data_IF_477858998589
#
_entry.id   IF_477858998589
#
_cell.length_a   1.000
_cell.length_b   1.000
_cell.length_c   1.000
_cell.angle_alpha   90.00
_cell.angle_beta   90.00
_cell.angle_gamma   90.00
#
_symmetry.space_group_name_H-M   'P 1'
#
loop_
_entity.id
_entity.type
_entity.pdbx_description
1 polymer ?
#
# COMPACT_ATOMS: atom_id res chain seq x y z
N UNK A 1 -14.73 -31.97 9.45
CA UNK A 1 -15.72 -31.17 11.13
C UNK A 1 -15.89 -29.86 9.55
N UNK A 2 -17.17 -29.37 9.44
CA UNK A 2 -17.62 -28.74 8.76
C UNK A 2 -17.69 -27.25 9.63
N UNK A 3 -17.50 -26.06 9.71
CA UNK A 3 -17.56 -24.53 10.58
C UNK A 3 -18.91 -24.51 9.98
N UNK A 4 -19.77 -24.21 11.27
CA UNK A 4 -21.11 -23.77 10.87
C UNK A 4 -21.03 -22.49 10.75
N UNK A 5 -21.84 -21.93 9.49
CA UNK A 5 -21.60 -20.82 8.61
C UNK A 5 -21.65 -19.79 9.42
N UNK A 6 -22.38 -19.31 10.66
CA UNK A 6 -22.61 -17.93 11.49
C UNK A 6 -21.21 -17.75 12.00
N UNK A 7 -20.07 -19.00 12.47
CA UNK A 7 -19.15 -18.98 12.94
C UNK A 7 -17.88 -18.35 11.73
N UNK A 8 -18.09 -19.06 10.79
CA UNK A 8 -17.36 -18.40 9.67
C UNK A 8 -17.95 -17.12 9.27
N UNK A 9 -18.85 -16.32 9.83
CA UNK A 9 -19.11 -14.59 9.09
C UNK A 9 -18.65 -13.57 10.37
N UNK A 10 -18.84 -14.29 11.50
CA UNK A 10 -18.29 -13.50 12.68
C UNK A 10 -16.49 -13.43 12.31
N UNK A 11 -15.83 -14.49 11.99
CA UNK A 11 -14.36 -14.51 11.82
C UNK A 11 -14.09 -13.63 10.28
N UNK A 12 -15.08 -13.36 9.78
CA UNK A 12 -14.15 -12.79 8.65
C UNK A 12 -14.76 -11.38 9.10
N UNK A 13 -15.88 -10.75 9.57
CA UNK A 13 -15.97 -9.88 10.21
C UNK A 13 -15.00 -9.31 11.12
N UNK A 14 -14.78 -10.40 12.23
CA UNK A 14 -13.37 -9.79 12.64
C UNK A 14 -12.22 -9.53 11.94
N UNK A 15 -11.97 -9.93 11.25
CA UNK A 15 -10.32 -10.06 10.40
C UNK A 15 -11.11 -8.82 9.25
N UNK A 16 -11.79 -8.44 8.66
CA UNK A 16 -11.91 -7.38 8.17
C UNK A 16 -12.23 -5.75 9.32
N UNK A 17 -12.63 -5.86 10.09
CA UNK A 17 -12.40 -4.74 11.05
C UNK A 17 -11.75 -4.47 11.88
N UNK A 18 -10.33 -5.98 11.91
CA UNK A 18 -8.90 -5.70 12.19
C UNK A 18 -8.23 -4.47 11.00
N UNK A 19 -8.55 -5.12 9.70
CA UNK A 19 -8.03 -5.00 8.45
C UNK A 19 -8.47 -3.53 8.42
N UNK A 20 -9.28 -2.85 8.71
CA UNK A 20 -9.99 -1.57 8.49
C UNK A 20 -9.12 -0.95 9.31
N UNK A 21 -9.10 -1.22 11.15
CA UNK A 21 -8.60 -0.48 11.44
C UNK A 21 -7.19 -0.35 11.44
N UNK A 22 -6.37 -1.43 11.12
CA UNK A 22 -4.87 -0.89 10.63
C UNK A 22 -5.05 -0.10 9.46
N UNK A 23 -5.73 -0.01 8.28
CA UNK A 23 -5.64 0.92 7.05
C UNK A 23 -6.14 2.17 8.17
N UNK A 24 -7.11 2.07 8.53
CA UNK A 24 -8.03 3.80 9.26
C UNK A 24 -6.20 4.58 9.94
N UNK A 25 -5.70 3.56 10.71
CA UNK A 25 -4.25 3.91 11.63
C UNK A 25 -3.78 4.66 10.73
N UNK A 26 -2.97 3.71 9.81
CA UNK A 26 -2.15 3.85 8.79
C UNK A 26 -2.82 5.43 7.85
N UNK A 27 -3.65 5.45 7.59
CA UNK A 27 -4.13 6.64 7.02
C UNK A 27 -4.17 7.89 8.04
N UNK A 28 -4.34 7.80 9.19
CA UNK A 28 -4.15 8.57 10.22
C UNK A 28 -2.88 9.37 10.13
N UNK A 29 -1.76 8.08 10.06
CA UNK A 29 -0.51 8.57 10.26
C UNK A 29 0.31 9.34 9.36
N UNK A 30 -0.53 9.03 8.00
CA UNK A 30 -0.14 9.31 6.85
C UNK A 30 -0.37 10.77 6.80
N UNK A 31 -1.77 10.94 7.17
CA UNK A 31 -2.26 12.34 7.06
C UNK A 31 -1.69 13.30 7.63
N UNK A 32 -1.30 12.56 9.25
CA UNK A 32 -0.68 13.62 10.32
C UNK A 32 0.91 13.85 9.60
N UNK A 33 1.50 13.01 8.97
CA UNK A 33 3.00 13.28 8.25
C UNK A 33 2.54 14.54 6.71
N UNK A 34 2.07 14.26 5.98
CA UNK A 34 1.19 15.00 5.12
C UNK A 34 1.24 16.51 5.62
N UNK A 35 0.49 16.43 6.81
CA UNK A 35 0.05 18.10 7.43
C UNK A 35 1.81 18.63 7.83
N UNK A 36 2.94 17.49 8.38
CA UNK A 36 3.72 18.22 9.08
C UNK A 36 5.04 18.09 8.24
N UNK A 37 4.58 17.52 6.74
CA UNK A 37 6.13 17.55 5.64
C UNK A 37 4.68 17.78 4.73
N UNK A 38 4.55 18.72 3.93
CA UNK A 38 4.05 18.99 2.71
C UNK A 38 4.83 18.71 1.54
N UNK A 39 6.28 18.52 1.49
CA UNK A 39 6.33 18.11 0.30
C UNK A 39 6.86 16.48 0.15
N UNK A 40 6.27 15.81 1.17
CA UNK A 40 6.07 14.05 0.98
C UNK A 40 4.41 14.38 0.85
N UNK A 41 3.58 14.91 0.93
CA UNK A 41 2.34 14.85 -0.09
C UNK A 41 2.50 14.87 -1.39
N UNK A 42 3.74 16.00 -1.62
CA UNK A 42 3.50 16.37 -3.25
C UNK A 42 4.12 15.20 -4.01
N UNK A 43 5.02 14.42 -3.32
CA UNK A 43 6.06 13.27 -3.82
C UNK A 43 4.70 12.12 -4.24
N UNK A 44 4.13 11.77 -3.07
CA UNK A 44 3.17 11.12 -3.07
C UNK A 44 2.20 11.15 -3.54
N UNK A 45 1.78 12.68 -4.69
CA UNK A 45 1.00 12.45 -5.36
C UNK A 45 1.24 12.92 -6.60
N UNK A 46 3.03 12.83 -6.70
CA UNK A 46 3.42 12.73 -8.06
C UNK A 46 3.52 11.37 -8.43
N UNK A 47 3.83 10.30 -7.26
CA UNK A 47 3.82 8.66 -7.50
C UNK A 47 2.88 8.71 -7.85
N UNK A 48 1.27 8.57 -7.58
CA UNK A 48 0.40 8.14 -7.91
C UNK A 48 -0.08 8.79 -9.54
N UNK A 49 0.48 9.90 -9.77
CA UNK A 49 0.63 10.58 -11.35
C UNK A 49 1.32 9.27 -11.90
N UNK A 50 2.22 8.34 -11.76
CA UNK A 50 2.99 7.89 -12.48
C UNK A 50 2.22 6.86 -13.29
N UNK A 51 1.41 6.38 -12.89
CA UNK A 51 0.68 5.09 -13.05
C UNK A 51 -0.33 5.88 -14.77
N UNK A 52 -0.78 6.98 -14.41
CA UNK A 52 -1.33 7.77 -15.49
C UNK A 52 -1.12 8.14 -17.14
N UNK A 53 0.81 8.68 -15.96
CA UNK A 53 2.04 8.68 -17.27
C UNK A 53 2.36 7.89 -18.24
N UNK A 54 2.39 6.85 -17.69
CA UNK A 54 2.49 5.22 -18.09
C UNK A 54 1.36 4.77 -19.20
N UNK A 55 0.19 5.20 -18.71
CA UNK A 55 -0.89 4.89 -19.28
C UNK A 55 -0.91 5.59 -20.57
N UNK A 56 -1.29 6.62 -20.51
CA UNK A 56 -0.52 7.81 -21.66
C UNK A 56 0.43 8.09 -22.64
N UNK A 57 1.80 7.13 -21.64
CA UNK A 57 2.70 6.67 -22.94
C UNK A 57 2.64 5.30 -23.55
N UNK A 58 1.84 4.47 -23.34
CA UNK A 58 0.98 3.60 -23.90
C UNK A 58 0.30 3.74 -25.37
N UNK A 59 -0.24 5.03 -25.16
CA UNK A 59 -1.34 5.69 -26.07
C UNK A 59 -0.55 6.16 -26.84
N UNK A 60 0.35 6.99 -26.97
CA UNK A 60 1.10 7.42 -27.83
C UNK A 60 1.89 6.87 -28.99
N UNK A 61 1.32 5.50 -28.91
CA UNK A 61 2.04 4.32 -29.78
C UNK A 61 2.82 3.76 -29.63
N UNK A 62 3.36 2.43 -30.26
CA UNK A 62 4.26 1.47 -29.92
C UNK A 62 5.81 2.25 -30.53
N UNK A 63 6.07 3.02 -31.06
CA UNK A 63 7.67 3.28 -30.96
C UNK A 63 8.16 4.17 -30.28
N UNK A 64 9.01 3.96 -29.33
CA UNK A 64 9.68 4.62 -28.32
C UNK A 64 8.93 3.99 -26.70
N UNK A 65 8.23 3.24 -27.05
CA UNK A 65 7.20 2.91 -25.55
C UNK A 65 8.02 2.67 -24.49
N UNK A 66 8.78 1.78 -24.86
CA UNK A 66 9.85 1.06 -23.94
C UNK A 66 10.83 2.29 -23.22
N UNK A 67 11.33 3.39 -24.30
CA UNK A 67 12.36 4.31 -23.87
C UNK A 67 11.47 5.23 -22.86
N UNK A 68 10.19 5.35 -23.22
CA UNK A 68 9.64 6.62 -22.18
C UNK A 68 8.82 5.89 -21.18
N UNK A 69 8.37 4.58 -20.96
CA UNK A 69 8.34 3.94 -19.78
C UNK A 69 9.62 3.41 -19.25
N UNK A 70 10.68 3.20 -19.41
CA UNK A 70 11.87 3.28 -18.78
C UNK A 70 12.23 4.65 -18.08
N UNK A 71 12.15 5.99 -18.96
CA UNK A 71 12.16 6.79 -18.35
C UNK A 71 11.19 7.18 -16.96
N UNK A 72 10.12 7.25 -17.53
CA UNK A 72 9.06 7.06 -15.96
C UNK A 72 9.61 6.34 -15.14
N UNK A 73 9.87 5.21 -15.14
CA UNK A 73 10.11 4.14 -14.28
C UNK A 73 11.03 4.60 -13.50
N UNK A 74 12.21 5.23 -14.19
CA UNK A 74 13.42 5.57 -13.58
C UNK A 74 13.17 6.85 -12.45
N UNK A 75 12.44 7.89 -13.30
CA UNK A 75 11.81 9.11 -12.22
C UNK A 75 10.97 8.73 -10.63
N UNK A 76 10.05 7.65 -11.16
CA UNK A 76 9.58 7.04 -10.26
C UNK A 76 10.61 6.63 -8.83
N UNK A 77 11.42 5.54 -9.47
CA UNK A 77 12.14 5.17 -8.85
C UNK A 77 13.38 6.78 -7.76
N UNK A 78 13.58 7.34 -8.53
CA UNK A 78 14.17 8.79 -7.85
C UNK A 78 13.07 9.16 -6.79
N UNK A 79 11.43 8.88 -7.03
CA UNK A 79 10.67 10.04 -6.30
C UNK A 79 10.77 8.87 -4.95
N UNK A 80 10.85 7.36 -5.23
CA UNK A 80 10.43 6.94 -4.19
C UNK A 80 11.57 6.53 -3.08
N UNK A 81 13.29 7.33 -3.66
CA UNK A 81 14.09 7.20 -2.76
C UNK A 81 14.13 8.32 -1.81
N UNK A 82 13.78 9.69 -2.77
CA UNK A 82 13.20 11.19 -2.26
C UNK A 82 12.02 11.25 -1.09
N UNK A 83 11.28 10.07 -0.95
CA UNK A 83 10.67 9.77 -0.32
C UNK A 83 10.52 8.90 1.20
N UNK A 84 11.71 8.28 0.97
CA UNK A 84 12.17 7.32 2.35
C UNK A 84 13.23 8.37 2.63
N UNK A 85 14.32 9.23 1.52
CA UNK A 85 14.82 10.17 2.24
C UNK A 85 14.30 10.80 3.23
N UNK A 86 13.26 11.60 2.93
CA UNK A 86 12.31 12.42 3.72
C UNK A 86 12.01 12.19 5.03
N UNK A 87 11.52 10.85 4.87
CA UNK A 87 10.73 10.13 6.34
C UNK A 87 11.77 9.83 6.92
N UNK A 88 13.20 9.62 6.55
CA UNK A 88 14.34 8.94 7.73
C UNK A 88 15.24 10.33 8.01
N UNK A 89 15.02 11.45 7.44
CA UNK A 89 15.51 13.29 8.00
C UNK A 89 14.73 13.28 9.22
N UNK A 90 13.25 13.11 8.85
CA UNK A 90 12.33 13.21 9.70
C UNK A 90 12.26 12.83 11.00
N UNK A 91 13.09 11.59 10.76
CA UNK A 91 13.02 10.43 12.07
C UNK A 91 12.54 9.36 12.35
N UNK A 92 11.60 9.53 10.71
CA UNK A 92 10.21 8.16 10.71
C UNK A 92 11.23 6.96 9.64
N UNK A 93 10.42 5.43 10.13
CA UNK A 93 11.53 4.59 9.06
C UNK A 93 10.48 5.02 7.70
N UNK A 94 10.78 4.09 7.18
CA UNK A 94 10.67 4.67 5.47
C UNK A 94 9.03 3.23 5.43
N UNK A 95 8.87 2.12 5.99
CA UNK A 95 7.80 1.75 6.41
C UNK A 95 6.54 2.07 7.36
N UNK A 96 6.81 3.12 7.79
CA UNK A 96 6.09 4.19 8.58
C UNK A 96 4.75 4.28 8.14
N UNK A 97 4.08 4.85 6.89
CA UNK A 97 3.14 5.11 5.96
C UNK A 97 2.20 3.46 5.81
N UNK A 98 2.68 2.40 6.12
CA UNK A 98 1.98 1.68 5.94
C UNK A 98 1.65 0.65 6.59
N UNK A 99 0.53 0.33 6.23
CA UNK A 99 -0.46 -0.73 7.34
C UNK A 99 -0.34 -1.75 8.06
N UNK A 100 -0.24 -1.48 9.45
CA UNK A 100 0.48 -2.75 10.21
C UNK A 100 -0.56 -4.25 10.59
N UNK A 101 -1.05 -5.17 9.35
CA UNK A 101 -2.02 -6.26 9.91
C UNK A 101 -1.21 -6.85 11.10
N UNK A 102 -2.18 -7.17 11.79
CA UNK A 102 -2.20 -8.26 12.38
C UNK A 102 -1.31 -9.16 12.24
N UNK A 103 -1.86 -10.02 11.33
CA UNK A 103 -1.62 -11.10 10.73
C UNK A 103 -0.63 -10.65 9.37
N UNK A 104 0.53 -10.93 9.55
CA UNK A 104 1.58 -11.20 8.92
C UNK A 104 1.49 -11.61 7.70
N UNK A 105 1.26 -13.02 7.83
CA UNK A 105 0.87 -14.20 7.11
C UNK A 105 -0.35 -13.71 5.75
N UNK A 106 -1.04 -13.29 6.09
CA UNK A 106 -2.58 -13.18 5.75
C UNK A 106 -2.92 -11.80 5.22
N UNK A 107 -2.47 -11.37 6.06
CA UNK A 107 -2.53 -9.78 5.62
C UNK A 107 -4.04 -9.11 6.37
N UNK A 108 -4.27 -9.76 7.37
CA UNK A 108 -6.00 -10.25 7.72
C UNK A 108 -6.77 -10.15 6.77
N UNK A 109 -6.60 -11.00 5.96
CA UNK A 109 -7.49 -11.71 4.86
C UNK A 109 -8.16 -13.03 5.06
N UNK A 110 -7.36 -13.25 5.91
CA UNK A 110 -7.67 -14.98 6.70
C UNK A 110 -7.38 -16.07 5.42
N UNK A 111 -6.62 -15.99 4.74
CA UNK A 111 -6.12 -16.48 3.33
C UNK A 111 -4.75 -16.02 3.56
N UNK A 112 -4.05 -17.25 3.37
CA UNK A 112 -2.40 -16.96 2.31
C UNK A 112 -2.48 -18.15 0.98
N UNK A 113 -2.46 -17.44 0.17
CA UNK A 113 -3.21 -17.54 -1.28
C UNK A 113 -4.43 -17.88 -1.10
N UNK A 114 -4.26 -19.86 -1.28
CA UNK A 114 -6.07 -20.61 -1.79
C UNK A 114 -5.60 -21.26 -0.32
N UNK A 115 -4.93 -21.13 0.59
CA UNK A 115 -4.90 -21.96 2.39
C UNK A 115 -5.59 -20.80 3.42
N UNK A 116 -6.66 -21.34 3.80
CA UNK A 116 -7.21 -20.55 5.20
C UNK A 116 -5.91 -20.22 5.60
N UNK A 117 -5.47 -19.04 6.65
CA UNK A 117 -4.54 -18.93 7.20
C UNK A 117 -5.13 -19.46 8.54
N UNK A 118 -4.34 -19.90 9.71
CA UNK A 118 -4.48 -20.03 10.58
C UNK A 118 -5.00 -18.77 11.92
N UNK A 119 -4.54 -17.66 11.24
CA UNK A 119 -5.31 -16.78 11.95
C UNK A 119 -6.79 -16.13 11.79
N UNK A 120 -7.51 -17.53 10.87
CA UNK A 120 -8.81 -17.34 10.72
C UNK A 120 -9.66 -19.26 11.70
N UNK A 121 -9.02 -19.85 12.34
CA UNK A 121 -8.66 -20.87 13.24
C UNK A 121 -8.60 -20.86 14.44
N UNK A 122 -8.20 -19.63 14.97
CA UNK A 122 -8.02 -18.83 16.07
C UNK A 122 -9.25 -18.41 16.37
#
# INVERSE_FOLDING_TARGET
>A
MGFRKADYIKVNDILASRRAKAEADALQRLESLHAKIPELAEIDAELAKTGARIFEACQLGSEGIAERIERIKRDNLALQARRAAILIENGYPADYTEPRYYCKKCSDTGYDGMQMCECKRR
#
